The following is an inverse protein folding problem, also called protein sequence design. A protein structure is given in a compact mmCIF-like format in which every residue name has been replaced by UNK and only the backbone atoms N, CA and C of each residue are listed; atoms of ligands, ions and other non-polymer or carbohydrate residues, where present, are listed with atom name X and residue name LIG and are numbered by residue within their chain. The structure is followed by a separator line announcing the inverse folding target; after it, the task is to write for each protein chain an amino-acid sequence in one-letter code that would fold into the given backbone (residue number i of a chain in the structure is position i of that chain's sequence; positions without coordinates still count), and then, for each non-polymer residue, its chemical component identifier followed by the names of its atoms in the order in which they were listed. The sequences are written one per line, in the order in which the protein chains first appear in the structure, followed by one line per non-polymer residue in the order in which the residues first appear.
data_IF_858790403188
#
_entry.id   IF_858790403188
#
_cell.length_a   1.000
_cell.length_b   1.000
_cell.length_c   1.000
_cell.angle_alpha   90.00
_cell.angle_beta   90.00
_cell.angle_gamma   90.00
#
_symmetry.space_group_name_H-M   'P 1'
#
loop_
_entity.id
_entity.type
_entity.pdbx_description
1 polymer ?
#
# COMPACT_ATOMS: atom_id res chain seq x y z
N UNK A 1 19.14 -1.00 -29.68
CA UNK A 1 20.07 -0.49 -28.45
C UNK A 1 19.61 -1.14 -27.21
N UNK A 2 20.70 -1.80 -26.77
CA UNK A 2 21.03 -2.09 -25.59
C UNK A 2 20.22 -1.32 -24.07
N UNK A 3 18.94 -1.20 -23.94
CA UNK A 3 18.85 -0.80 -22.35
C UNK A 3 18.69 -1.42 -21.41
N UNK A 4 19.81 -0.88 -20.54
CA UNK A 4 19.95 -1.26 -19.11
C UNK A 4 19.34 -0.74 -18.29
N UNK A 5 18.41 -1.92 -17.43
CA UNK A 5 17.62 -1.43 -16.64
C UNK A 5 17.75 -1.67 -15.49
N UNK A 6 17.90 -0.72 -14.47
CA UNK A 6 18.19 -0.68 -13.07
C UNK A 6 17.21 -0.70 -11.98
N UNK A 7 16.62 -1.60 -11.15
CA UNK A 7 15.53 -1.84 -10.54
C UNK A 7 16.04 -1.51 -9.28
N UNK A 8 15.14 -0.28 -8.77
CA UNK A 8 15.16 -0.26 -7.01
C UNK A 8 14.20 -0.63 -5.93
N UNK A 9 13.23 -1.59 -5.45
CA UNK A 9 12.24 -1.70 -4.40
C UNK A 9 12.65 -1.51 -3.20
N UNK A 10 11.63 -0.38 -2.27
CA UNK A 10 11.89 -0.12 -0.82
C UNK A 10 10.26 0.25 -0.51
N UNK A 11 10.51 0.86 0.67
CA UNK A 11 9.27 1.66 0.84
C UNK A 11 9.08 2.56 0.48
N UNK A 12 7.91 3.26 0.42
CA UNK A 12 7.63 4.49 -0.08
C UNK A 12 8.99 5.88 0.17
N UNK A 13 8.74 5.94 1.17
CA UNK A 13 9.51 6.68 2.17
C UNK A 13 11.11 7.45 1.61
N UNK A 14 11.82 5.76 1.11
CA UNK A 14 13.11 5.30 0.76
C UNK A 14 13.18 6.12 -1.25
N UNK A 15 11.71 5.30 -1.69
CA UNK A 15 11.60 5.87 -3.00
C UNK A 15 11.60 7.05 -3.55
N UNK A 16 10.70 7.57 -2.31
CA UNK A 16 10.53 9.46 -2.53
C UNK A 16 11.68 10.17 -2.59
N UNK A 17 12.68 9.45 -1.05
CA UNK A 17 13.72 10.15 -1.19
C UNK A 17 14.93 10.09 -2.33
N UNK A 18 15.15 9.03 -3.18
CA UNK A 18 15.86 8.96 -4.71
C UNK A 18 15.21 9.42 -5.38
N UNK A 19 13.88 9.62 -5.43
CA UNK A 19 13.36 10.50 -6.47
C UNK A 19 13.73 11.82 -6.23
N UNK A 20 14.05 12.78 -4.92
CA UNK A 20 14.01 13.99 -4.45
C UNK A 20 15.75 14.00 -5.07
N UNK A 21 16.20 13.06 -4.72
CA UNK A 21 18.00 13.38 -5.30
C UNK A 21 17.90 12.91 -6.63
N UNK A 22 16.90 12.63 -7.47
CA UNK A 22 17.94 12.38 -8.99
C UNK A 22 17.88 11.21 -9.50
N UNK A 23 18.07 10.22 -8.70
CA UNK A 23 18.58 8.71 -8.67
C UNK A 23 17.73 7.67 -9.10
N UNK A 24 16.13 8.44 -9.78
CA UNK A 24 15.20 7.35 -10.30
C UNK A 24 15.05 8.23 -11.27
N UNK A 25 14.63 7.65 -12.68
CA UNK A 25 14.11 7.97 -13.70
C UNK A 25 12.37 8.01 -14.09
N UNK A 26 11.95 6.79 -13.40
CA UNK A 26 10.67 6.46 -13.39
C UNK A 26 10.44 6.20 -11.97
N UNK A 27 9.42 6.11 -11.19
CA UNK A 27 8.75 5.95 -9.79
C UNK A 27 7.13 5.61 -9.77
N UNK A 28 6.92 4.23 -9.66
CA UNK A 28 6.04 3.82 -9.44
C UNK A 28 5.45 3.64 -7.41
N UNK A 29 4.79 4.33 -7.20
CA UNK A 29 4.31 4.07 -5.90
C UNK A 29 3.12 4.03 -5.55
N UNK A 30 2.44 4.01 -4.33
CA UNK A 30 0.97 3.84 -3.33
C UNK A 30 1.22 4.98 -2.65
N UNK A 31 0.15 5.94 -2.78
CA UNK A 31 0.37 7.41 -2.26
C UNK A 31 -1.06 7.64 -1.67
N UNK A 32 -1.22 8.88 -1.13
CA UNK A 32 -2.57 9.34 -0.84
C UNK A 32 -2.92 10.07 -2.06
N UNK A 33 -3.83 10.44 -2.43
CA UNK A 33 -4.54 11.04 -3.58
C UNK A 33 -3.87 13.14 -3.04
N UNK A 34 -3.14 13.79 -4.13
CA UNK A 34 -2.94 14.57 -3.90
C UNK A 34 -1.87 15.32 -5.04
N UNK A 35 -0.73 14.64 -5.32
CA UNK A 35 0.50 15.02 -6.43
C UNK A 35 0.09 14.59 -7.60
N UNK A 36 0.38 15.22 -8.85
CA UNK A 36 -0.22 14.56 -10.39
C UNK A 36 0.93 14.10 -10.71
N UNK A 37 0.53 12.42 -11.11
CA UNK A 37 1.55 11.45 -11.29
C UNK A 37 0.87 11.87 -13.12
N UNK A 38 1.71 10.94 -13.34
CA UNK A 38 1.86 10.61 -15.42
C UNK A 38 0.72 9.97 -15.10
N UNK A 39 0.34 9.12 -14.59
CA UNK A 39 -0.88 7.79 -14.73
C UNK A 39 -1.14 7.10 -13.44
N UNK A 40 -2.36 6.86 -12.73
CA UNK A 40 -2.52 6.58 -11.81
C UNK A 40 -3.72 5.63 -12.00
N UNK A 41 -4.32 4.65 -10.94
CA UNK A 41 -5.49 4.26 -10.86
C UNK A 41 -5.42 4.02 -9.48
N UNK A 42 -6.98 4.22 -8.90
CA UNK A 42 -7.09 4.16 -7.35
C UNK A 42 -6.84 2.73 -6.76
N UNK A 43 -6.77 3.00 -5.96
CA UNK A 43 -5.89 1.42 -5.11
C UNK A 43 -6.94 1.27 -3.50
N UNK A 44 -7.81 0.63 -4.14
CA UNK A 44 -8.88 0.07 -2.57
C UNK A 44 -7.90 -0.60 -1.63
N UNK A 45 -8.17 -0.31 -0.92
CA UNK A 45 -7.94 -0.84 0.54
C UNK A 45 -8.87 -1.77 1.18
N UNK A 46 -8.46 -2.85 1.90
CA UNK A 46 -9.68 -3.86 2.57
C UNK A 46 -9.11 -3.80 4.74
N UNK A 47 -9.98 -3.45 5.49
CA UNK A 47 -9.48 -4.34 6.57
C UNK A 47 -9.74 -5.37 6.10
N UNK A 48 -8.52 -5.93 6.68
CA UNK A 48 -8.45 -8.09 6.74
C UNK A 48 -7.89 -8.11 8.24
N UNK A 49 -8.41 -9.29 8.69
CA UNK A 49 -8.51 -10.21 9.68
C UNK A 49 -8.32 -11.49 9.13
N UNK A 50 -8.19 -12.70 9.93
CA UNK A 50 -8.17 -14.09 9.90
C UNK A 50 -9.34 -14.81 9.71
N UNK A 51 -9.89 -15.15 9.25
CA UNK A 51 -11.28 -15.85 8.87
C UNK A 51 -11.34 -17.18 9.92
N UNK A 52 -9.61 -17.84 10.44
CA UNK A 52 -9.66 -18.71 11.20
C UNK A 52 -9.33 -18.27 12.72
N UNK A 53 -8.85 -17.54 12.64
CA UNK A 53 -8.56 -16.88 13.63
C UNK A 53 -8.86 -15.77 14.40
N UNK A 54 -10.26 -14.66 14.20
CA UNK A 54 -10.77 -13.60 14.46
C UNK A 54 -9.40 -12.52 15.53
N UNK A 55 -8.96 -11.39 15.24
CA UNK A 55 -8.84 -10.94 16.11
C UNK A 55 -8.53 -9.74 16.41
N UNK A 56 -10.00 -9.09 15.84
CA UNK A 56 -10.74 -7.89 15.98
C UNK A 56 -11.40 -7.56 17.44
N UNK A 57 -11.74 -8.69 17.92
CA UNK A 57 -12.69 -8.24 18.66
C UNK A 57 -11.76 -8.38 20.44
N UNK A 58 -10.83 -8.85 19.82
CA UNK A 58 -9.97 -8.77 21.21
C UNK A 58 -9.25 -7.40 21.57
N UNK A 59 -9.04 -7.44 23.10
CA UNK A 59 -8.64 -6.24 23.58
C UNK A 59 -7.61 -6.25 24.31
N UNK A 60 -6.61 -5.49 24.19
CA UNK A 60 -6.54 -4.59 22.86
C UNK A 60 -5.74 -5.22 21.28
N UNK A 61 -6.83 -4.79 20.50
CA UNK A 61 -6.76 -5.20 19.35
C UNK A 61 -5.48 -5.47 18.68
N UNK A 62 -4.59 -6.60 18.69
CA UNK A 62 -3.19 -6.89 17.66
C UNK A 62 -3.64 -6.17 16.03
N UNK A 63 -2.13 -5.58 15.98
CA UNK A 63 -2.19 -4.92 14.90
C UNK A 63 -1.15 -5.32 13.88
N UNK A 64 -1.53 -5.89 12.51
CA UNK A 64 -0.31 -5.94 11.37
C UNK A 64 -0.03 -4.95 10.92
N UNK A 65 1.39 -3.89 10.97
CA UNK A 65 1.81 -2.98 10.29
C UNK A 65 3.02 -2.64 9.61
N UNK A 66 2.99 -2.17 8.52
CA UNK A 66 4.03 -1.37 8.53
C UNK A 66 4.99 -0.38 9.36
N UNK A 67 6.25 -0.73 9.63
CA UNK A 67 7.32 0.11 10.30
C UNK A 67 6.57 1.52 10.32
N UNK A 68 7.05 2.65 11.63
CA UNK A 68 6.77 3.66 11.44
C UNK A 68 7.03 4.39 9.85
N UNK A 69 6.71 5.40 9.49
CA UNK A 69 6.45 6.02 8.22
C UNK A 69 6.25 5.19 7.00
N UNK A 70 5.58 3.80 7.59
CA UNK A 70 5.10 2.94 6.41
C UNK A 70 3.35 3.42 6.20
N UNK A 71 2.82 3.23 4.62
CA UNK A 71 1.90 3.41 4.39
C UNK A 71 0.61 2.75 4.99
N UNK A 72 -0.61 3.35 5.07
CA UNK A 72 -1.81 2.62 5.89
C UNK A 72 -1.66 2.78 7.52
N UNK A 73 -0.38 2.70 8.08
CA UNK A 73 -0.36 2.93 9.43
C UNK A 73 -1.06 4.24 10.49
N UNK A 74 -1.12 4.99 9.83
CA UNK A 74 -1.80 6.33 10.15
C UNK A 74 -3.00 5.87 10.28
N UNK A 75 -3.82 5.58 8.98
CA UNK A 75 -5.47 5.72 8.83
C UNK A 75 -5.83 4.44 9.95
N UNK A 76 -5.37 3.27 9.99
CA UNK A 76 -5.43 2.18 10.87
C UNK A 76 -5.39 2.53 12.63
N UNK A 77 -4.31 3.05 13.30
CA UNK A 77 -4.38 4.21 14.43
C UNK A 77 -5.72 5.22 14.38
N UNK A 78 -5.58 6.18 13.81
CA UNK A 78 -6.44 6.65 14.05
C UNK A 78 -8.12 6.11 13.85
N UNK A 79 -8.12 5.27 13.22
CA UNK A 79 -9.75 4.86 12.96
C UNK A 79 -9.79 3.81 14.16
N UNK A 80 -9.17 3.10 14.82
CA UNK A 80 -9.19 2.58 16.33
C UNK A 80 -9.46 3.65 17.54
N UNK A 81 -8.83 4.50 17.29
CA UNK A 81 -8.74 5.41 17.68
C UNK A 81 -9.82 6.28 18.19
N UNK A 82 -10.27 6.50 17.12
CA UNK A 82 -11.62 7.09 16.93
C UNK A 82 -13.05 6.37 17.35
N UNK A 83 -12.93 4.92 17.39
CA UNK A 83 -13.87 3.83 17.65
C UNK A 83 -13.17 3.43 19.49
N UNK A 84 -12.66 4.21 20.15
CA UNK A 84 -12.46 3.75 21.47
C UNK A 84 -11.48 2.68 21.37
N UNK A 85 -11.30 1.70 20.56
CA UNK A 85 -10.24 0.58 20.67
C UNK A 85 -9.04 0.87 20.96
N UNK A 86 -8.42 0.15 22.27
CA UNK A 86 -7.46 -0.23 22.42
C UNK A 86 -6.56 -1.33 21.56
N UNK A 87 -5.54 -0.95 21.11
CA UNK A 87 -4.99 -1.80 20.25
C UNK A 87 -3.00 -1.93 20.50
N UNK A 88 -2.54 -2.58 19.49
CA UNK A 88 -0.95 -3.26 19.92
C UNK A 88 -0.51 -3.56 19.18
N UNK A 89 1.03 -3.42 18.67
CA UNK A 89 1.19 -4.04 17.22
C UNK A 89 1.95 -5.54 17.72
N UNK A 90 0.96 -6.47 17.03
CA UNK A 90 1.26 -7.50 16.65
C UNK A 90 2.40 -8.32 16.00
N UNK A 91 2.60 -7.67 15.32
CA UNK A 91 3.37 -7.90 14.07
C UNK A 91 3.91 -6.78 13.13
N UNK A 92 5.06 -6.50 12.82
CA UNK A 92 5.75 -5.12 11.96
C UNK A 92 6.48 -5.94 10.80
N UNK A 93 6.22 -5.44 9.51
CA UNK A 93 7.18 -6.16 8.65
C UNK A 93 7.32 -4.78 7.40
N UNK A 94 8.11 -4.41 6.94
CA UNK A 94 8.05 -3.68 5.66
C UNK A 94 7.31 -4.55 4.45
N UNK A 95 7.61 -5.48 4.04
CA UNK A 95 7.09 -6.80 3.32
C UNK A 95 5.52 -6.69 3.08
N UNK A 96 4.95 -5.94 2.35
CA UNK A 96 3.37 -6.28 1.99
C UNK A 96 3.05 -8.20 1.69
N UNK A 97 4.01 -8.31 1.39
CA UNK A 97 3.60 -10.10 1.03
C UNK A 97 3.56 -10.56 2.88
N UNK A 98 4.68 -10.38 3.48
CA UNK A 98 4.83 -10.68 4.99
C UNK A 98 3.43 -10.21 5.85
N UNK A 99 2.95 -8.99 5.76
CA UNK A 99 1.83 -8.41 6.21
C UNK A 99 0.78 -8.90 5.87
N UNK A 100 0.68 -9.58 4.79
CA UNK A 100 -1.05 -9.77 4.50
C UNK A 100 -0.90 -11.69 5.19
N UNK A 101 0.31 -12.26 4.98
CA UNK A 101 0.20 -13.82 5.17
C UNK A 101 0.25 -13.85 6.87
N UNK A 102 1.17 -12.76 7.50
CA UNK A 102 0.72 -12.76 9.09
C UNK A 102 -0.85 -12.34 9.51
N UNK A 103 -1.14 -11.22 9.17
CA UNK A 103 -2.81 -10.91 9.44
C UNK A 103 -3.70 -12.19 8.89
N UNK A 104 -3.17 -13.00 7.53
CA UNK A 104 -4.44 -14.68 7.42
C UNK A 104 -3.84 -15.52 8.59
N UNK A 105 -2.73 -15.51 9.07
CA UNK A 105 -2.43 -16.75 10.26
C UNK A 105 -2.79 -16.06 11.65
N UNK A 106 -3.91 -14.73 11.85
CA UNK A 106 -4.08 -14.52 12.71
C UNK A 106 -2.94 -13.73 13.77
N UNK A 107 -2.16 -12.97 13.41
CA UNK A 107 -1.36 -12.15 13.84
C UNK A 107 -2.01 -11.13 14.51
N UNK A 108 -3.03 -10.55 14.21
CA UNK A 108 -3.77 -9.48 14.03
C UNK A 108 -4.24 -8.53 12.84
N UNK A 109 -4.77 -7.77 13.17
CA UNK A 109 -5.68 -6.75 11.95
C UNK A 109 -4.74 -5.79 11.06
N UNK A 110 -4.96 -5.55 9.86
CA UNK A 110 -4.53 -4.99 9.24
C UNK A 110 -5.40 -4.39 7.84
N UNK A 111 -4.65 -3.19 7.30
CA UNK A 111 -5.54 -2.94 6.14
C UNK A 111 -3.91 -2.75 5.06
N UNK A 112 -4.76 -3.22 3.91
CA UNK A 112 -4.08 -3.33 2.99
C UNK A 112 -5.20 -3.51 1.41
N UNK A 113 -4.20 -3.35 0.39
CA UNK A 113 -4.54 -3.38 -0.81
C UNK A 113 -5.46 -4.33 -1.04
N UNK A 114 -6.46 -4.54 -1.84
CA UNK A 114 -7.64 -5.85 -1.85
C UNK A 114 -6.85 -6.50 -2.96
N UNK A 115 -5.75 -6.57 -3.77
CA UNK A 115 -4.94 -7.41 -4.57
C UNK A 115 -3.81 -8.18 -3.63
N UNK A 116 -3.80 -7.80 -2.15
CA UNK A 116 -3.33 -8.42 -1.49
C UNK A 116 -3.94 -9.50 0.15
N UNK A 117 -5.39 -9.59 -0.58
CA UNK A 117 -6.43 -10.17 0.05
C UNK A 117 -6.48 -12.04 -0.26
N UNK A 118 -5.88 -12.65 0.82
CA UNK A 118 -5.74 -14.05 0.58
C UNK A 118 -6.91 -14.95 1.03
N UNK A 119 -7.17 -16.15 0.40
CA UNK A 119 -8.77 -16.88 0.98
C UNK A 119 -8.71 -17.13 2.00
N UNK A 120 -7.67 -17.07 3.03
CA UNK A 120 -8.13 -17.00 4.20
C UNK A 120 -8.24 -15.76 5.36
N UNK A 121 -8.54 -15.05 4.57
CA UNK A 121 -9.07 -13.57 5.09
C UNK A 121 -10.45 -13.29 5.01
N UNK A 122 -10.79 -12.52 6.16
CA UNK A 122 -12.24 -12.31 6.42
C UNK A 122 -11.79 -10.86 6.01
N UNK A 123 -12.79 -10.10 5.42
CA UNK A 123 -12.74 -8.64 5.22
C UNK A 123 -13.81 -7.58 6.67
N UNK A 124 -13.10 -7.22 7.37
CA UNK A 124 -14.24 -6.34 8.11
C UNK A 124 -14.74 -5.17 7.84
N UNK A 125 -15.55 -4.42 8.18
CA UNK A 125 -16.13 -3.22 7.52
C UNK A 125 -17.59 -2.72 8.02
N UNK A 126 -18.38 -2.00 7.82
CA UNK A 126 -19.59 -1.65 8.16
C UNK A 126 -20.32 -2.08 9.49
N UNK A 127 -20.29 -3.42 9.89
CA UNK A 127 -20.48 -4.00 11.00
C UNK A 127 -19.63 -4.00 12.30
N UNK A 128 -18.45 -3.85 11.95
CA UNK A 128 -17.70 -3.48 13.06
C UNK A 128 -16.90 -1.96 13.17
N UNK A 129 -18.29 -1.14 12.49
CA UNK A 129 -17.61 0.81 12.46
C UNK A 129 -16.45 0.98 11.80
N UNK A 130 -16.12 -0.15 10.43
CA UNK A 130 -14.32 0.36 10.43
C UNK A 130 -14.76 1.27 8.56
N UNK A 131 -14.35 2.36 8.32
CA UNK A 131 -14.74 2.87 7.24
C UNK A 131 -14.06 2.58 6.16
N UNK A 132 -15.14 2.50 5.13
CA UNK A 132 -14.33 1.82 3.53
C UNK A 132 -12.84 3.11 3.77
N UNK A 133 -11.77 2.77 2.88
CA UNK A 133 -10.69 3.91 2.58
C UNK A 133 -10.45 3.50 1.23
N UNK A 134 -10.40 4.89 0.51
CA UNK A 134 -10.53 5.14 -0.90
C UNK A 134 -9.69 6.54 -1.17
N UNK A 135 -8.84 6.86 -0.26
CA UNK A 135 -7.82 7.90 -0.44
C UNK A 135 -6.60 7.71 -1.32
N UNK A 136 -6.25 6.46 -1.63
CA UNK A 136 -5.48 6.38 -2.23
C UNK A 136 -5.20 5.93 -3.20
N UNK A 137 -4.07 5.97 -4.19
CA UNK A 137 -3.58 5.39 -5.46
C UNK A 137 -2.15 4.60 -5.53
N UNK A 138 -2.37 3.64 -6.67
CA UNK A 138 -0.97 3.33 -7.54
C UNK A 138 -0.48 4.76 -8.59
N UNK A 139 0.58 5.78 -8.48
CA UNK A 139 0.98 6.78 -9.38
C UNK A 139 2.35 6.12 -9.80
N UNK A 140 2.33 6.61 -11.21
CA UNK A 140 2.96 6.49 -11.94
C UNK A 140 3.87 8.30 -12.40
N UNK A 141 5.12 8.03 -11.49
CA UNK A 141 5.85 9.66 -12.05
C UNK A 141 6.80 9.23 -12.69
N UNK A 142 7.11 10.32 -14.22
CA UNK A 142 8.32 10.18 -15.02
C UNK A 142 9.02 11.44 -15.07
N UNK A 143 10.43 12.06 -15.35
CA UNK A 143 10.85 12.98 -15.42
C UNK A 143 11.30 13.08 -16.31
N UNK A 144 10.97 12.43 -17.38
CA UNK A 144 11.41 13.03 -19.13
C UNK A 144 10.23 12.01 -19.98
N UNK A 145 9.00 12.60 -19.86
CA UNK A 145 8.05 11.34 -20.66
C UNK A 145 8.21 11.34 -21.81
N UNK A 146 9.10 12.22 -22.72
CA UNK A 146 9.15 12.99 -23.96
C UNK A 146 10.10 12.52 -24.49
N UNK A 147 11.62 12.02 -23.43
CA UNK A 147 12.26 11.37 -23.87
C UNK A 147 12.06 9.82 -24.10
N UNK A 148 12.84 9.30 -25.28
CA UNK A 148 11.99 8.09 -26.31
C UNK A 148 11.97 6.87 -25.16
N UNK A 149 13.17 6.28 -24.65
CA UNK A 149 12.83 5.04 -23.63
C UNK A 149 12.18 5.25 -22.37
N UNK A 150 12.15 6.29 -21.68
CA UNK A 150 11.50 6.84 -20.42
C UNK A 150 10.23 6.59 -20.73
N UNK A 151 9.40 7.31 -22.21
CA UNK A 151 7.97 6.97 -22.56
C UNK A 151 8.00 5.67 -22.42
N UNK A 152 8.66 4.37 -23.61
CA UNK A 152 7.97 3.37 -23.75
C UNK A 152 8.41 2.50 -22.76
N UNK A 153 9.26 2.70 -21.36
CA UNK A 153 9.06 2.23 -20.37
C UNK A 153 7.72 2.69 -19.53
N UNK A 154 7.46 4.20 -19.49
CA UNK A 154 6.26 4.44 -18.95
C UNK A 154 5.43 4.29 -19.58
N UNK A 155 4.89 3.47 -20.53
CA UNK A 155 3.97 2.90 -21.81
C UNK A 155 3.56 1.79 -21.08
N UNK A 156 4.77 0.81 -20.80
CA UNK A 156 4.82 -0.51 -20.42
C UNK A 156 4.09 -1.16 -19.28
N UNK A 157 4.32 0.17 -18.41
CA UNK A 157 3.68 0.28 -17.12
C UNK A 157 2.71 0.19 -16.58
N UNK A 158 2.23 1.76 -17.29
CA UNK A 158 1.10 2.20 -17.33
C UNK A 158 -0.27 0.61 -17.93
N UNK A 159 0.48 -0.16 -18.99
CA UNK A 159 -0.10 -1.44 -19.39
C UNK A 159 -0.27 -2.08 -18.45
N UNK A 160 1.30 -2.66 -17.75
CA UNK A 160 1.43 -3.65 -17.02
C UNK A 160 0.49 -3.83 -15.39
N UNK A 161 0.22 -2.40 -15.34
CA UNK A 161 -0.47 -2.05 -13.94
C UNK A 161 -1.44 -1.46 -13.77
N UNK A 162 -2.15 -1.34 -15.32
CA UNK A 162 -3.67 -1.14 -15.43
C UNK A 162 -3.93 0.27 -15.13
N UNK A 163 -2.71 1.16 -15.43
CA UNK A 163 -3.17 3.09 -14.99
C UNK A 163 -3.51 3.39 -15.77
N UNK A 164 -4.47 4.89 -15.72
CA UNK A 164 -4.75 5.67 -16.24
C UNK A 164 -4.07 7.05 -16.84
N UNK A 165 -3.79 7.33 -18.04
CA UNK A 165 -3.19 8.98 -18.03
C UNK A 165 -3.95 9.74 -17.42
N UNK A 166 -2.99 10.85 -16.74
CA UNK A 166 -3.46 11.83 -16.36
C UNK A 166 -3.80 13.34 -16.91
#
# INVERSE_FOLDING_TARGET
PHMRLDVMSGMQVELRRAWQREELDIMLIKQPYGERPLASRPEPLLWLDSAAYPCFEHSPVPLVLFPQQGLYREEICQTLDGLGRSWRIGYSSASLVALSAASAQGLGVTLLPASCRLPAHRVLGDQQGLPVIDTFELALFCRQPDEALQRQLAEALVTFADLHWQ
#
